data_IF_770692403243
#
_entry.id   IF_770692403243
#
_cell.length_a   1.000
_cell.length_b   1.000
_cell.length_c   1.000
_cell.angle_alpha   90.00
_cell.angle_beta   90.00
_cell.angle_gamma   90.00
#
_symmetry.space_group_name_H-M   'P 1'
#
loop_
_entity.id
_entity.type
_entity.pdbx_description
1 polymer ?
#
# COMPACT_ATOMS: atom_id res chain seq x y z
N UNK A 1 -22.79 15.68 15.79
CA UNK A 1 -21.92 14.68 16.41
C UNK A 1 -20.82 15.66 16.64
N UNK A 2 -19.70 15.79 17.28
CA UNK A 2 -18.42 16.14 17.47
C UNK A 2 -17.87 16.30 15.64
N UNK A 3 -17.29 17.62 15.74
CA UNK A 3 -16.26 17.63 14.32
C UNK A 3 -15.05 16.74 14.72
N UNK A 4 -15.24 15.62 14.75
CA UNK A 4 -13.50 14.83 14.98
C UNK A 4 -12.70 15.13 13.61
N UNK A 5 -12.20 15.55 13.84
CA UNK A 5 -10.56 15.33 12.60
C UNK A 5 -9.75 14.68 12.79
N UNK A 6 -8.98 13.68 12.59
CA UNK A 6 -7.73 12.87 12.61
C UNK A 6 -7.59 12.04 11.16
N UNK A 7 -6.31 11.75 11.61
CA UNK A 7 -5.69 10.64 10.21
C UNK A 7 -6.60 9.36 10.31
N UNK A 8 -6.66 9.09 9.08
CA UNK A 8 -7.25 7.69 9.48
C UNK A 8 -6.51 6.41 8.68
N UNK A 9 -6.54 5.43 9.12
CA UNK A 9 -5.74 4.28 8.84
C UNK A 9 -7.34 3.40 8.21
N UNK A 10 -6.69 3.07 6.57
CA UNK A 10 -7.42 2.66 5.97
C UNK A 10 -6.81 1.36 5.05
N UNK A 11 -7.24 0.09 5.05
CA UNK A 11 -7.58 -0.83 4.77
C UNK A 11 -8.03 -1.47 3.47
N UNK A 12 -7.38 -1.22 2.14
CA UNK A 12 -8.10 -2.29 1.08
C UNK A 12 -7.62 -3.62 0.27
N UNK A 13 -8.39 -4.97 0.87
CA UNK A 13 -8.11 -6.00 0.87
C UNK A 13 -9.07 -6.96 -0.02
N UNK A 14 -8.84 -7.81 0.01
CA UNK A 14 -9.56 -8.34 -0.71
C UNK A 14 -9.01 -9.60 -2.10
N UNK A 15 -9.67 -10.22 -2.53
CA UNK A 15 -8.89 -11.58 -3.76
C UNK A 15 -9.33 -10.38 -4.67
N UNK A 16 -10.37 -10.03 -4.82
CA UNK A 16 -10.83 -8.68 -6.24
C UNK A 16 -9.81 -7.59 -6.46
N UNK A 17 -10.08 -6.77 -7.61
CA UNK A 17 -9.18 -5.89 -8.08
C UNK A 17 -9.30 -4.41 -7.78
N UNK A 18 -8.52 -3.55 -7.81
CA UNK A 18 -8.73 -2.27 -7.29
C UNK A 18 -8.28 -1.80 -6.27
N UNK A 19 -7.72 -2.96 -5.36
CA UNK A 19 -6.98 -2.08 -4.15
C UNK A 19 -6.05 -0.95 -4.09
N UNK A 20 -5.34 -1.14 -5.31
CA UNK A 20 -4.23 -0.39 -5.66
C UNK A 20 -4.67 1.25 -6.25
N UNK A 21 -5.59 0.88 -7.14
CA UNK A 21 -6.46 1.76 -8.05
C UNK A 21 -7.36 2.40 -6.40
N UNK A 22 -7.72 2.48 -5.86
CA UNK A 22 -8.80 2.80 -5.19
C UNK A 22 -7.45 3.91 -3.99
N UNK A 23 -6.64 3.14 -3.61
CA UNK A 23 -5.92 4.10 -3.05
C UNK A 23 -5.20 5.32 -3.70
N UNK A 24 -4.43 4.91 -4.95
CA UNK A 24 -4.20 5.93 -5.67
C UNK A 24 -5.42 6.84 -6.20
N UNK A 25 -7.01 6.51 -6.18
CA UNK A 25 -8.33 7.09 -6.20
C UNK A 25 -8.11 8.32 -4.97
N UNK A 26 -7.92 7.84 -3.80
CA UNK A 26 -7.52 8.79 -2.65
C UNK A 26 -6.92 9.61 -2.69
N UNK A 27 -5.31 9.35 -2.89
CA UNK A 27 -4.43 9.74 -3.29
C UNK A 27 -4.54 11.05 -4.11
N UNK A 28 -4.76 11.28 -5.48
CA UNK A 28 -5.45 12.52 -6.32
C UNK A 28 -6.23 13.45 -5.71
N UNK A 29 -7.62 12.53 -4.94
CA UNK A 29 -8.43 13.29 -4.02
C UNK A 29 -7.39 14.29 -3.62
N UNK A 30 -6.54 13.35 -2.44
CA UNK A 30 -5.59 14.42 -1.13
C UNK A 30 -4.59 15.87 -2.05
N UNK A 31 -4.18 15.27 -3.20
CA UNK A 31 -3.13 16.42 -3.76
C UNK A 31 -4.15 17.48 -4.69
N UNK A 32 -5.45 16.74 -4.91
CA UNK A 32 -6.35 18.26 -4.95
C UNK A 32 -6.80 19.22 -4.28
N UNK A 33 -6.79 18.45 -2.83
CA UNK A 33 -6.63 19.40 -1.55
C UNK A 33 -5.81 20.29 -0.77
N UNK A 34 -4.23 19.72 -1.76
CA UNK A 34 -3.08 20.54 -1.54
C UNK A 34 -1.80 19.57 -0.05
N UNK A 35 -2.97 18.37 -0.32
CA UNK A 35 -1.73 17.29 0.76
C UNK A 35 -0.70 16.92 0.22
N UNK A 36 0.58 16.52 0.48
CA UNK A 36 1.31 15.93 0.39
C UNK A 36 1.85 14.09 0.50
N UNK A 37 1.55 13.30 -0.40
CA UNK A 37 1.36 12.10 -0.48
C UNK A 37 2.41 11.25 -1.14
N UNK A 38 2.94 10.29 -0.22
CA UNK A 38 4.00 8.96 -0.09
C UNK A 38 3.36 7.71 -0.89
N UNK A 39 3.91 7.35 -1.50
CA UNK A 39 3.17 6.09 -1.60
C UNK A 39 4.74 5.03 -1.93
N UNK A 40 4.51 3.75 -0.99
CA UNK A 40 5.65 2.87 -1.13
C UNK A 40 5.05 1.59 -1.63
N UNK A 41 5.75 1.15 -2.75
CA UNK A 41 4.85 -0.14 -3.53
C UNK A 41 6.26 -1.57 -2.76
N UNK A 42 5.61 -2.18 -2.24
CA UNK A 42 6.79 -3.22 -1.38
C UNK A 42 7.15 -4.43 -2.21
N UNK A 43 6.04 -5.11 -2.95
CA UNK A 43 6.44 -6.27 -3.75
C UNK A 43 6.39 -6.26 -5.41
N UNK A 44 6.29 -4.65 -5.93
CA UNK A 44 6.39 -4.42 -7.02
C UNK A 44 7.80 -4.65 -7.41
N UNK A 45 8.08 -5.16 -8.76
CA UNK A 45 9.58 -4.68 -9.41
C UNK A 45 9.78 -4.02 -9.82
N UNK A 46 10.90 -4.22 -10.64
CA UNK A 46 11.59 -2.77 -12.12
C UNK A 46 10.46 -2.63 -12.87
N UNK A 47 9.67 -3.02 -13.19
CA UNK A 47 7.94 -3.16 -14.11
C UNK A 47 8.07 -1.76 -14.32
N UNK A 48 7.65 -1.20 -15.32
CA UNK A 48 7.33 0.40 -15.07
C UNK A 48 6.18 0.00 -15.75
N UNK A 49 5.03 0.85 -14.99
CA UNK A 49 3.63 0.95 -14.83
C UNK A 49 3.67 2.70 -14.97
N UNK A 50 2.19 2.86 -15.99
CA UNK A 50 1.66 4.25 -16.32
C UNK A 50 1.76 4.79 -15.31
N UNK A 51 1.10 4.66 -14.06
CA UNK A 51 0.88 5.23 -13.25
C UNK A 51 2.47 5.85 -12.36
N UNK A 52 3.39 5.55 -12.73
CA UNK A 52 4.78 6.52 -12.46
C UNK A 52 5.35 7.23 -13.15
N UNK A 53 4.39 7.46 -14.53
CA UNK A 53 4.52 8.48 -15.06
C UNK A 53 3.91 9.69 -14.80
N UNK A 54 2.36 9.45 -14.45
CA UNK A 54 1.27 9.84 -14.52
C UNK A 54 1.28 11.00 -13.44
N UNK A 55 1.94 9.85 -12.05
CA UNK A 55 2.76 11.02 -10.85
C UNK A 55 3.36 11.99 -10.78
N UNK A 56 4.53 12.21 -12.22
CA UNK A 56 6.01 13.28 -12.58
C UNK A 56 4.84 14.46 -12.39
N UNK A 57 3.46 14.32 -13.02
CA UNK A 57 2.51 15.33 -13.30
C UNK A 57 2.29 16.10 -11.68
N UNK A 58 2.27 15.69 -10.88
CA UNK A 58 2.03 16.08 -9.54
C UNK A 58 3.29 16.59 -8.53
N UNK A 59 4.38 16.41 -9.19
CA UNK A 59 5.61 16.85 -8.69
C UNK A 59 6.45 16.26 -6.93
N UNK A 60 6.43 17.28 -6.05
CA UNK A 60 7.02 16.80 -4.48
C UNK A 60 5.26 16.78 -4.27
N UNK A 61 4.28 17.00 -4.71
CA UNK A 61 3.20 16.65 -3.94
C UNK A 61 2.89 14.69 -4.38
N UNK A 62 3.17 14.41 -4.99
CA UNK A 62 3.03 12.76 -4.80
C UNK A 62 4.22 12.40 -5.59
N UNK A 63 4.21 11.59 -4.49
CA UNK A 63 6.07 10.94 -4.53
C UNK A 63 5.72 9.54 -4.52
N UNK A 64 6.12 8.40 -5.96
CA UNK A 64 5.78 7.05 -5.69
C UNK A 64 7.32 6.46 -5.43
N UNK A 65 7.17 5.63 -4.98
CA UNK A 65 8.97 4.09 -4.78
C UNK A 65 8.40 3.04 -4.80
N UNK A 66 9.26 2.41 -5.64
CA UNK A 66 9.31 0.95 -5.73
C UNK A 66 10.03 0.66 -4.71
N UNK A 67 9.78 0.00 -4.37
CA UNK A 67 10.66 -0.77 -2.73
C UNK A 67 11.26 -2.05 -3.04
N UNK A 68 10.43 -3.06 -4.30
CA UNK A 68 10.90 -4.23 -4.34
C UNK A 68 11.53 -4.48 -5.27
N UNK A 69 12.72 -5.70 -5.64
CA UNK A 69 13.10 -6.56 -6.81
C UNK A 69 12.11 -7.16 -7.72
N UNK A 70 10.81 -7.60 -7.41
CA UNK A 70 10.01 -8.01 -8.51
C UNK A 70 9.50 -9.19 -7.81
N UNK A 71 9.08 -10.13 -8.65
CA UNK A 71 8.44 -11.54 -7.92
C UNK A 71 9.15 -12.14 -6.79
N UNK A 72 8.42 -12.01 -5.71
CA UNK A 72 8.59 -13.12 -4.69
C UNK A 72 8.40 -14.58 -4.70
N UNK A 73 9.35 -15.63 -4.49
CA UNK A 73 8.90 -17.11 -5.03
C UNK A 73 7.88 -16.87 -4.11
N UNK A 74 6.66 -17.33 -4.62
CA UNK A 74 5.75 -17.96 -3.90
C UNK A 74 5.61 -19.45 -3.67
N UNK A 75 5.07 -19.85 -2.59
CA UNK A 75 5.34 -21.05 -2.31
C UNK A 75 6.22 -21.88 -2.43
N UNK A 76 7.52 -21.64 -1.74
CA UNK A 76 8.27 -21.68 -0.82
C UNK A 76 8.01 -22.04 1.13
N UNK A 77 8.16 -22.70 1.74
CA UNK A 77 7.45 -22.97 3.27
C UNK A 77 8.30 -21.56 4.27
N UNK A 78 9.23 -21.10 3.69
CA UNK A 78 10.03 -20.12 4.19
C UNK A 78 10.15 -19.00 3.14
N UNK A 79 9.96 -17.72 3.03
CA UNK A 79 10.54 -16.46 2.62
C UNK A 79 12.02 -16.61 2.19
N UNK A 80 12.37 -16.22 1.57
CA UNK A 80 13.85 -15.72 0.57
C UNK A 80 14.61 -15.10 1.82
N UNK A 81 15.58 -15.32 2.85
CA UNK A 81 16.33 -13.92 3.79
C UNK A 81 16.51 -13.09 2.44
N UNK A 82 16.99 -12.94 1.57
CA UNK A 82 17.04 -11.44 0.88
C UNK A 82 15.59 -10.75 0.82
N UNK A 83 14.75 -11.32 0.14
CA UNK A 83 13.21 -10.84 0.59
C UNK A 83 12.83 -10.24 1.71
N UNK A 84 12.86 -11.09 2.40
CA UNK A 84 12.88 -10.49 3.79
C UNK A 84 13.56 -9.15 3.97
N UNK A 85 15.01 -9.25 4.18
CA UNK A 85 15.80 -8.06 4.23
C UNK A 85 15.10 -6.82 3.80
N UNK A 86 14.93 -6.88 2.16
CA UNK A 86 14.66 -5.88 1.50
C UNK A 86 13.37 -5.09 2.06
N UNK A 87 12.66 -6.39 3.07
CA UNK A 87 10.93 -6.00 2.98
C UNK A 87 11.34 -4.68 3.99
N UNK A 88 12.05 -5.67 5.38
CA UNK A 88 12.44 -4.90 5.99
C UNK A 88 12.83 -3.35 5.87
N UNK A 89 14.06 -3.32 4.94
CA UNK A 89 14.49 -2.07 4.56
C UNK A 89 13.51 -1.19 4.28
N UNK A 90 12.01 -1.75 3.34
CA UNK A 90 11.41 -0.76 2.89
C UNK A 90 10.15 -0.24 3.97
N UNK A 91 10.29 -1.19 4.90
CA UNK A 91 9.24 -1.07 6.35
C UNK A 91 10.07 0.26 6.97
N UNK A 92 11.51 0.19 7.55
CA UNK A 92 12.25 0.89 8.21
C UNK A 92 12.18 2.69 7.18
N UNK A 93 11.98 2.39 6.00
CA UNK A 93 11.42 3.81 5.33
C UNK A 93 10.45 4.21 5.62
N UNK A 94 9.24 3.29 5.78
CA UNK A 94 8.02 3.65 5.58
C UNK A 94 7.81 4.00 6.81
N UNK A 95 8.29 3.59 7.78
CA UNK A 95 7.91 3.97 9.14
C UNK A 95 8.60 5.09 9.72
N UNK A 96 9.92 5.51 8.71
CA UNK A 96 10.53 6.91 9.17
C UNK A 96 9.49 8.15 8.67
N UNK A 97 8.93 7.63 7.02
CA UNK A 97 8.05 8.49 6.33
C UNK A 97 6.38 8.86 7.16
N UNK A 98 6.18 8.06 7.82
CA UNK A 98 5.22 8.29 8.58
C UNK A 98 5.24 9.27 9.54
N UNK A 99 6.34 9.15 10.56
CA UNK A 99 6.87 10.12 11.31
C UNK A 99 7.67 11.53 11.32
N UNK A 100 7.87 11.63 9.89
CA UNK A 100 9.00 12.68 9.33
C UNK A 100 8.20 14.11 9.33
N UNK A 101 6.43 13.81 9.66
CA UNK A 101 6.28 15.14 9.89
C UNK A 101 6.20 15.91 7.78
N UNK A 102 6.60 14.92 7.13
CA UNK A 102 6.21 15.44 5.52
C UNK A 102 5.02 15.08 4.46
N UNK A 103 4.36 14.64 5.22
CA UNK A 103 3.54 13.54 4.45
C UNK A 103 2.31 13.91 5.03
N UNK A 104 1.39 14.05 4.45
CA UNK A 104 -0.38 13.94 4.84
C UNK A 104 -0.75 12.38 4.66
N UNK A 105 -0.36 12.02 3.61
CA UNK A 105 -0.86 10.95 3.04
C UNK A 105 0.48 9.83 3.18
N UNK A 106 0.20 8.74 3.48
CA UNK A 106 1.09 7.51 3.26
C UNK A 106 0.64 6.49 2.88
N UNK A 107 1.18 5.77 1.45
CA UNK A 107 0.53 4.82 0.90
C UNK A 107 1.49 3.22 0.85
N UNK A 108 0.81 2.75 1.37
CA UNK A 108 1.63 0.92 1.79
C UNK A 108 0.85 0.15 0.56
N UNK A 109 1.46 0.38 -0.59
CA UNK A 109 0.50 -0.53 -1.23
C UNK A 109 1.81 -2.23 -1.60
N UNK A 110 0.75 -3.02 -1.18
CA UNK A 110 1.19 -4.49 -1.28
C UNK A 110 1.72 -5.04 -0.12
N UNK A 111 1.75 -4.41 0.87
CA UNK A 111 2.15 -4.80 2.66
C UNK A 111 1.66 -5.66 3.21
N UNK A 112 0.57 -5.66 2.87
CA UNK A 112 -0.25 -7.12 3.50
C UNK A 112 0.00 -8.17 2.52
N UNK A 113 0.60 -8.33 1.68
CA UNK A 113 1.27 -9.25 0.73
C UNK A 113 2.74 -10.05 1.68
N UNK A 114 3.63 -8.99 1.58
CA UNK A 114 4.68 -8.98 2.63
C UNK A 114 4.39 -9.40 4.07
N UNK A 115 3.13 -9.19 4.64
CA UNK A 115 2.82 -9.47 6.32
C UNK A 115 2.38 -10.94 5.94
N UNK A 116 1.95 -11.21 4.99
CA UNK A 116 0.88 -12.34 4.84
C UNK A 116 1.97 -14.11 4.50
N UNK A 117 3.09 -13.08 4.06
CA UNK A 117 4.09 -14.28 3.33
C UNK A 117 4.89 -14.56 4.19
N UNK A 118 4.98 -14.01 5.33
CA UNK A 118 5.80 -14.11 6.89
C UNK A 118 6.83 -13.02 6.60
N UNK A 119 7.00 -11.73 5.84
CA UNK A 119 8.53 -11.49 5.31
C UNK A 119 8.30 -10.13 6.52
N UNK A 120 7.42 -9.41 6.64
CA UNK A 120 7.31 -8.57 8.13
C UNK A 120 6.25 -9.26 8.82
N UNK A 121 6.71 -9.09 9.98
CA UNK A 121 5.97 -8.96 11.46
C UNK A 121 4.97 -7.94 11.29
N UNK A 122 3.47 -8.37 11.50
CA UNK A 122 2.45 -7.77 11.76
C UNK A 122 2.68 -6.46 12.97
N UNK A 123 3.22 -7.32 13.78
CA UNK A 123 3.21 -6.48 15.59
C UNK A 123 3.85 -4.84 15.63
N UNK A 124 5.02 -4.93 14.66
CA UNK A 124 5.60 -3.50 14.22
C UNK A 124 4.85 -3.09 13.30
N UNK A 125 4.04 -3.67 12.32
CA UNK A 125 2.96 -2.36 11.47
C UNK A 125 2.26 -1.47 12.84
N UNK A 126 1.27 -2.71 13.40
CA UNK A 126 0.96 -2.03 14.38
C UNK A 126 0.98 -1.25 15.05
N UNK A 127 2.45 -1.31 15.78
CA UNK A 127 3.16 -0.42 16.50
C UNK A 127 2.89 1.08 16.19
N UNK A 128 3.61 1.34 14.95
CA UNK A 128 3.70 2.71 14.07
C UNK A 128 2.63 2.55 13.74
N UNK A 129 1.72 2.30 12.87
CA UNK A 129 0.03 2.35 13.21
C UNK A 129 -0.53 3.14 14.22
N UNK A 130 -0.21 2.51 15.42
CA UNK A 130 -0.62 3.49 16.32
C UNK A 130 -0.50 4.21 17.60
N UNK A 131 1.05 4.56 17.10
CA UNK A 131 2.11 5.79 17.06
C UNK A 131 2.05 6.52 16.17
N UNK A 132 1.38 6.69 15.02
CA UNK A 132 1.32 7.84 13.88
C UNK A 132 1.18 9.02 14.47
N UNK A 133 1.84 9.64 13.93
CA UNK A 133 1.26 11.43 13.99
C UNK A 133 -0.73 11.50 14.20
N UNK A 134 -0.91 12.53 15.02
CA UNK A 134 -2.76 12.29 14.70
C UNK A 134 -3.09 12.37 13.25
N UNK A 135 -2.78 13.71 12.23
CA UNK A 135 -3.30 13.50 11.38
C UNK A 135 -3.18 13.35 10.00
N UNK A 136 -1.92 12.06 10.34
CA UNK A 136 -1.19 11.29 9.38
C UNK A 136 -2.61 10.33 8.74
N UNK A 137 -2.60 10.35 7.37
CA UNK A 137 -3.26 9.16 6.87
C UNK A 137 -2.80 8.08 6.47
N UNK A 138 -3.19 7.06 6.28
CA UNK A 138 -2.17 5.56 6.00
C UNK A 138 -3.21 5.00 5.18
N UNK A 139 -2.63 4.24 4.16
CA UNK A 139 -3.49 3.55 3.59
C UNK A 139 -2.68 2.35 2.89
N UNK A 140 -3.16 0.59 3.22
CA UNK A 140 -2.75 -0.01 3.28
C UNK A 140 -3.47 -0.90 2.42
N UNK A 141 -2.73 -1.36 1.45
CA UNK A 141 -3.27 -2.56 0.50
C UNK A 141 -2.78 -4.07 0.21
N UNK A 142 -3.42 -4.79 -0.18
CA UNK A 142 -2.92 -6.04 -0.47
C UNK A 142 -3.82 -7.31 -0.28
N UNK A 143 -3.70 -8.35 -0.78
CA UNK A 143 -4.76 -9.32 -0.44
C UNK A 143 -4.28 -9.78 1.73
N UNK A 144 -5.42 -10.78 1.89
CA UNK A 144 -5.20 -11.15 3.13
C UNK A 144 -4.56 -10.40 4.51
N UNK A 145 -4.78 -9.34 4.49
CA UNK A 145 -4.81 -8.03 5.81
C UNK A 145 -5.01 -8.92 6.86
N UNK A 146 -3.89 -8.84 7.65
CA UNK A 146 -3.70 -9.59 8.92
C UNK A 146 -4.82 -8.91 10.41
N UNK A 147 -5.43 -9.73 10.92
CA UNK A 147 -6.46 -9.50 11.53
C UNK A 147 -6.24 -8.26 13.09
N UNK A 148 -4.65 -8.68 13.19
CA UNK A 148 -4.39 -7.74 14.00
C UNK A 148 -3.91 -6.29 13.29
N UNK A 149 -4.18 -5.74 11.95
CA UNK A 149 -3.95 -4.53 11.13
C UNK A 149 -5.35 -3.88 11.10
N UNK A 150 -6.64 -5.26 10.45
CA UNK A 150 -8.08 -5.25 10.51
C UNK A 150 -8.85 -4.51 12.06
N UNK A 151 -8.12 -4.87 12.53
CA UNK A 151 -8.44 -4.50 14.19
C UNK A 151 -8.28 -2.97 14.69
N UNK A 152 -7.00 -2.29 13.57
CA UNK A 152 -6.53 -0.76 14.13
C UNK A 152 -7.05 -0.17 12.73
N UNK A 153 -7.64 -0.69 12.24
CA UNK A 153 -7.93 0.21 11.18
C UNK A 153 -9.40 1.23 11.51
N UNK A 154 -9.66 2.09 11.22
CA UNK A 154 -10.65 2.90 11.10
C UNK A 154 -11.65 2.81 9.83
N UNK A 155 -11.30 2.14 8.41
CA UNK A 155 -11.92 1.54 7.33
C UNK A 155 -11.45 -0.05 6.74
N UNK A 156 -11.93 -0.52 6.64
CA UNK A 156 -11.75 -1.87 5.65
C UNK A 156 -12.42 -1.99 4.94
N UNK A 157 -11.80 -2.09 3.77
CA UNK A 157 -12.81 -2.27 2.46
C UNK A 157 -12.59 -3.47 1.69
N UNK A 158 -13.22 -4.86 1.48
CA UNK A 158 -12.66 -5.96 1.14
C UNK A 158 -13.02 -5.92 -0.01
N UNK A 159 -12.49 -6.25 -1.43
CA UNK A 159 -12.89 -5.88 -2.75
C UNK A 159 -13.10 -7.59 -3.20
N UNK A 160 -14.42 -8.01 -3.51
CA UNK A 160 -14.30 -9.23 -4.17
C UNK A 160 -14.12 -9.56 -5.27
N UNK A 161 -13.99 -10.64 -5.56
CA UNK A 161 -13.81 -11.00 -7.25
C UNK A 161 -15.38 -11.59 -7.86
N UNK A 162 -16.48 -10.53 -8.19
CA UNK A 162 -17.79 -11.17 -8.75
C UNK A 162 -17.07 -12.20 -10.26
N UNK A 163 -16.24 -11.06 -10.82
CA UNK A 163 -16.07 -11.81 -12.26
C UNK A 163 -14.40 -11.38 -12.82
N UNK A 164 -13.55 -12.17 -13.11
CA UNK A 164 -12.19 -11.57 -13.51
C UNK A 164 -12.32 -11.94 -15.43
N UNK A 165 -11.45 -10.62 -16.06
CA UNK A 165 -11.13 -11.34 -17.90
C UNK A 165 -10.39 -12.13 -17.84
N UNK A 166 -9.34 -12.41 -16.70
CA UNK A 166 -8.12 -13.56 -16.94
C UNK A 166 -8.88 -15.23 -16.79
N UNK A 167 -10.28 -14.92 -16.12
CA UNK A 167 -10.71 -16.29 -16.34
C UNK A 167 -11.35 -16.79 -17.75
N UNK A 168 -11.58 -15.89 -18.51
CA UNK A 168 -11.77 -16.04 -19.82
C UNK A 168 -10.15 -16.06 -21.01
N UNK A 169 -9.73 -15.74 -20.34
CA UNK A 169 -8.06 -15.90 -21.26
C UNK A 169 -7.60 -14.89 -21.95
N UNK A 170 -8.36 -13.11 -20.51
CA UNK A 170 -7.78 -11.89 -21.60
C UNK A 170 -7.02 -11.82 -20.77
N UNK A 171 -5.72 -11.40 -21.15
CA UNK A 171 -4.45 -10.99 -20.80
C UNK A 171 -4.59 -9.40 -19.90
N UNK A 172 -3.55 -9.52 -19.09
CA UNK A 172 -3.31 -8.09 -18.62
C UNK A 172 -3.32 -6.65 -19.65
N UNK A 173 -3.94 -5.66 -19.65
CA UNK A 173 -3.90 -4.81 -20.85
C UNK A 173 -3.24 -3.35 -20.51
N UNK A 174 -2.79 -2.89 -21.37
CA UNK A 174 -1.68 -1.81 -21.49
C UNK A 174 -2.64 -0.39 -20.97
N UNK A 175 -2.86 0.37 -19.69
CA UNK A 175 -3.75 1.15 -19.33
C UNK A 175 -4.80 1.22 -18.22
N UNK A 176 -5.32 -0.25 -18.24
CA UNK A 176 -5.80 -0.89 -17.34
C UNK A 176 -5.31 -1.40 -16.51
N UNK A 177 -4.02 -2.44 -16.31
CA UNK A 177 -3.38 -3.44 -15.58
C UNK A 177 -2.04 -3.08 -15.41
N UNK A 178 -1.63 -2.04 -16.10
CA UNK A 178 0.08 -1.58 -15.59
C UNK A 178 0.17 -0.31 -16.79
#
# INVERSE_FOLDING_TARGET
MPDIRRGLIIVNTGPGKGKTTAAMGTALRAVGQGMRVLMLQFLKGSWHYGELDAVQAFGDKFVMKQMGWGFVKVGTEKPDPEDVRMVEEAWSEAAQAIHSGTWDLVILDEINYAISYGMLDPAKVVETLKSKPEMVHIILTGRNAHPTIVEVADTVTEMRQVKHAYEKGVMAQRGIEY
#
